data_IF_303289208597
#
_entry.id   IF_303289208597
#
_cell.length_a   1.000
_cell.length_b   1.000
_cell.length_c   1.000
_cell.angle_alpha   90.00
_cell.angle_beta   90.00
_cell.angle_gamma   90.00
#
_symmetry.space_group_name_H-M   'P 1'
#
loop_
_entity.id
_entity.type
_entity.pdbx_description
1 polymer ?
#
# COMPACT_ATOMS: atom_id res chain seq x y z
N UNK A 1 1.06 -15.41 11.29
CA UNK A 1 2.09 -15.41 10.15
C UNK A 1 1.45 -15.36 9.14
N UNK A 2 1.20 -14.35 8.35
CA UNK A 2 0.76 -14.76 7.07
C UNK A 2 2.54 -14.81 5.67
N UNK A 3 2.39 -15.52 5.24
CA UNK A 3 2.97 -16.69 4.46
C UNK A 3 3.38 -15.30 3.17
N UNK A 4 4.79 -14.81 3.08
CA UNK A 4 4.81 -13.53 2.15
C UNK A 4 5.16 -14.06 0.66
N UNK A 5 3.94 -14.35 -0.20
CA UNK A 5 3.88 -14.92 -1.83
C UNK A 5 4.00 -13.33 -2.40
N UNK A 6 4.55 -12.86 -3.16
CA UNK A 6 4.61 -11.89 -4.26
C UNK A 6 3.56 -12.12 -5.31
N UNK A 7 3.01 -11.32 -5.73
CA UNK A 7 1.81 -11.41 -6.62
C UNK A 7 2.99 -13.03 -8.23
N UNK A 8 4.00 -12.57 -8.33
CA UNK A 8 4.54 -13.83 -8.57
C UNK A 8 4.53 -14.98 -8.48
N UNK A 9 4.37 -15.11 -7.02
CA UNK A 9 3.64 -16.91 -6.39
C UNK A 9 2.72 -16.84 -6.61
N UNK A 10 1.86 -16.14 -7.08
CA UNK A 10 0.46 -17.15 -7.24
C UNK A 10 0.23 -17.78 -8.67
N UNK A 11 1.58 -17.30 -10.10
CA UNK A 11 2.20 -18.39 -10.63
C UNK A 11 2.37 -19.99 -10.12
N UNK A 12 1.14 -20.84 -9.66
CA UNK A 12 1.62 -21.93 -9.59
C UNK A 12 1.71 -22.64 -10.48
N UNK A 13 3.15 -23.48 -10.05
CA UNK A 13 3.75 -24.40 -11.30
C UNK A 13 3.46 -25.03 -11.83
N UNK A 14 1.87 -25.46 -11.74
CA UNK A 14 0.79 -26.60 -12.28
C UNK A 14 -0.65 -26.13 -12.59
N UNK A 15 -0.24 -25.95 -14.23
CA UNK A 15 -1.77 -25.60 -14.76
C UNK A 15 -2.84 -26.50 -14.78
N UNK A 16 -2.51 -27.81 -13.96
CA UNK A 16 -3.52 -28.82 -14.31
C UNK A 16 -4.56 -28.43 -12.74
N UNK A 17 -4.11 -27.54 -12.05
CA UNK A 17 -4.90 -27.73 -10.57
C UNK A 17 -5.97 -26.82 -10.29
N UNK A 18 -6.02 -25.37 -10.99
CA UNK A 18 -6.88 -24.88 -11.06
C UNK A 18 -7.31 -24.43 -12.47
N UNK A 19 -8.21 -24.97 -12.59
CA UNK A 19 -8.99 -25.22 -14.13
C UNK A 19 -9.83 -23.39 -14.64
N UNK A 20 -8.98 -22.49 -15.11
CA UNK A 20 -9.38 -21.40 -15.79
C UNK A 20 -10.48 -20.96 -14.70
N UNK A 21 -10.36 -20.52 -13.58
CA UNK A 21 -11.10 -20.05 -12.97
C UNK A 21 -10.86 -18.36 -12.14
N UNK A 22 -11.33 -17.56 -12.47
CA UNK A 22 -10.77 -16.22 -11.97
C UNK A 22 -11.02 -15.42 -10.56
N UNK A 23 -9.84 -15.02 -10.35
CA UNK A 23 -9.46 -14.50 -8.79
C UNK A 23 -10.80 -14.05 -8.66
N UNK A 24 -11.54 -14.04 -7.76
CA UNK A 24 -12.04 -12.89 -6.63
C UNK A 24 -11.33 -12.58 -5.92
N UNK A 25 -11.25 -10.97 -5.86
CA UNK A 25 -10.14 -10.15 -4.91
C UNK A 25 -10.88 -9.56 -4.29
N UNK A 26 -10.44 -9.48 -3.17
CA UNK A 26 -11.10 -8.09 -1.64
C UNK A 26 -10.06 -6.94 -1.27
N UNK A 27 -10.41 -6.15 -1.48
CA UNK A 27 -9.64 -4.96 -1.03
C UNK A 27 -10.19 -4.51 0.34
N UNK A 28 -10.05 -3.90 1.08
CA UNK A 28 -10.31 -3.20 2.54
C UNK A 28 -9.54 -2.34 2.34
N UNK A 29 -11.36 -1.29 2.29
CA UNK A 29 -10.78 0.28 1.88
C UNK A 29 -11.23 0.57 3.51
N UNK A 30 -10.42 1.77 3.42
CA UNK A 30 -10.55 2.96 4.44
C UNK A 30 -8.90 3.24 4.87
N UNK A 31 -8.85 4.41 6.44
CA UNK A 31 -7.94 4.66 6.45
C UNK A 31 -7.03 3.64 6.69
N UNK A 32 -5.46 3.21 7.19
CA UNK A 32 -4.34 2.30 7.36
C UNK A 32 -5.39 2.08 8.73
N UNK A 33 -5.62 3.10 10.09
CA UNK A 33 -5.97 2.05 10.90
C UNK A 33 -6.96 1.34 10.66
N UNK A 34 -8.13 1.76 9.86
CA UNK A 34 -9.23 1.18 9.76
C UNK A 34 -9.32 0.11 9.00
N UNK A 35 -8.64 -0.55 7.96
CA UNK A 35 -8.58 -1.17 7.66
C UNK A 35 -7.29 -2.81 8.11
N UNK A 36 -6.69 -1.85 9.08
CA UNK A 36 -5.92 -2.79 10.02
C UNK A 36 -7.22 -3.55 10.96
N UNK A 37 -7.90 -2.84 11.86
CA UNK A 37 -8.60 -3.34 12.30
C UNK A 37 -9.76 -4.16 12.06
N UNK A 38 -9.87 -4.16 10.62
CA UNK A 38 -11.06 -5.24 9.72
C UNK A 38 -10.56 -5.93 9.84
N UNK A 39 -9.30 -6.23 9.12
CA UNK A 39 -8.84 -7.51 9.27
C UNK A 39 -8.14 -7.97 10.68
N UNK A 40 -7.99 -7.64 11.15
CA UNK A 40 -7.14 -8.44 12.22
C UNK A 40 -8.58 -8.98 13.62
N UNK A 41 -9.74 -7.98 13.12
CA UNK A 41 -10.67 -8.59 13.77
C UNK A 41 -12.21 -9.57 13.70
N UNK A 42 -11.78 -9.96 12.24
CA UNK A 42 -12.24 -10.37 11.27
C UNK A 42 -11.51 -12.02 11.10
N UNK A 43 -11.86 -13.13 11.70
CA UNK A 43 -11.33 -14.32 11.57
C UNK A 43 -11.44 -14.69 9.94
N UNK A 44 -12.64 -14.48 9.65
CA UNK A 44 -12.98 -14.94 8.14
C UNK A 44 -11.89 -14.46 7.24
N UNK A 45 -11.57 -13.16 7.37
CA UNK A 45 -9.86 -12.80 6.45
C UNK A 45 -8.72 -13.48 6.30
N UNK A 46 -8.70 -13.98 8.10
CA UNK A 46 -7.59 -14.59 8.07
C UNK A 46 -7.08 -16.18 7.60
N UNK A 47 -8.79 -16.86 7.25
CA UNK A 47 -8.18 -18.06 6.04
C UNK A 47 -8.23 -17.61 4.96
N UNK A 48 -8.44 -16.29 4.46
CA UNK A 48 -7.90 -16.25 2.93
C UNK A 48 -6.28 -15.74 2.40
N UNK A 49 -6.44 -16.76 1.46
CA UNK A 49 -5.23 -15.97 1.19
C UNK A 49 -4.43 -14.90 0.82
N UNK A 50 -3.80 -14.28 1.50
CA UNK A 50 -3.21 -12.56 1.66
C UNK A 50 -1.75 -12.38 0.71
N UNK A 51 -1.80 -11.72 0.26
CA UNK A 51 -0.80 -11.47 -0.73
C UNK A 51 -0.17 -9.38 -0.53
N UNK A 52 1.24 -9.65 -0.58
CA UNK A 52 1.53 -8.26 -0.65
C UNK A 52 2.20 -7.76 -2.08
N UNK A 53 2.27 -6.40 -1.71
CA UNK A 53 2.39 -5.63 -3.39
C UNK A 53 4.11 -5.33 -2.84
N UNK A 54 4.77 -6.13 -3.73
CA UNK A 54 6.40 -5.82 -3.58
C UNK A 54 6.60 -4.56 -4.62
N UNK A 55 7.61 -3.83 -4.22
CA UNK A 55 7.69 -2.83 -5.50
C UNK A 55 6.72 -2.46 -6.25
N UNK A 56 5.94 -1.44 -5.52
CA UNK A 56 4.98 -0.17 -6.18
C UNK A 56 5.46 1.36 -6.21
N UNK A 57 7.05 1.14 -6.02
CA UNK A 57 7.38 2.81 -6.10
C UNK A 57 6.98 3.86 -5.17
N UNK A 58 7.09 4.64 -5.72
CA UNK A 58 6.44 6.00 -4.50
C UNK A 58 4.79 6.26 -5.22
N UNK A 59 3.75 6.44 -4.02
CA UNK A 59 2.83 6.69 -4.64
C UNK A 59 2.03 8.18 -4.90
N UNK A 60 1.40 7.86 -6.07
CA UNK A 60 0.79 9.39 -6.69
C UNK A 60 0.14 10.13 -5.67
N UNK A 61 -0.76 9.11 -4.84
CA UNK A 61 -1.58 10.12 -3.56
C UNK A 61 -0.88 11.25 -2.94
N UNK A 62 -0.40 12.38 -3.41
CA UNK A 62 0.55 13.02 -2.88
C UNK A 62 -0.16 14.32 -1.75
N UNK A 63 -1.55 13.79 -1.84
CA UNK A 63 -2.23 15.35 -1.03
C UNK A 63 -2.73 14.65 0.13
N UNK A 64 -2.08 14.13 0.87
CA UNK A 64 -2.14 13.10 2.02
C UNK A 64 -0.89 12.75 3.16
N UNK A 65 -1.26 13.16 3.89
CA UNK A 65 0.09 12.20 4.93
C UNK A 65 -0.01 10.38 4.62
N UNK A 66 1.46 9.89 4.33
CA UNK A 66 1.35 8.28 4.52
C UNK A 66 2.11 8.27 5.70
N UNK A 67 1.87 6.67 6.22
CA UNK A 67 3.24 6.20 6.86
C UNK A 67 4.03 6.35 6.72
N UNK A 68 4.64 5.44 4.93
CA UNK A 68 5.98 5.44 4.85
C UNK A 68 5.92 5.67 2.96
N UNK A 69 6.89 5.90 2.47
CA UNK A 69 7.24 6.21 1.29
C UNK A 69 6.42 5.43 0.10
N UNK A 70 6.44 3.94 0.25
CA UNK A 70 6.39 2.74 -0.21
C UNK A 70 4.61 2.75 -0.10
N UNK A 71 3.86 2.99 0.89
CA UNK A 71 2.12 3.05 1.52
C UNK A 71 1.36 3.32 -0.38
N UNK A 72 0.77 2.70 -0.37
CA UNK A 72 -0.43 3.14 -1.83
C UNK A 72 -1.57 3.57 -1.18
N UNK A 73 -2.14 4.05 -1.84
CA UNK A 73 -3.88 4.36 -1.60
C UNK A 73 -4.62 2.79 -2.36
N UNK A 74 -5.27 2.71 -1.99
CA UNK A 74 -6.90 1.69 -2.30
C UNK A 74 -6.75 1.56 -3.80
N UNK A 75 -7.02 2.73 -4.59
CA UNK A 75 -6.48 2.46 -5.69
C UNK A 75 -5.59 2.05 -7.07
N UNK A 76 -4.35 2.80 -6.08
CA UNK A 76 -3.11 2.09 -6.72
C UNK A 76 -2.84 0.99 -6.43
N UNK A 77 -3.18 -0.07 -5.06
CA UNK A 77 -3.25 -1.17 -4.58
C UNK A 77 -3.71 -2.08 -6.11
N UNK A 78 -5.07 -1.50 -5.82
CA UNK A 78 -6.16 -2.35 -6.94
C UNK A 78 -5.30 -2.29 -8.01
N UNK A 79 -5.12 -0.77 -9.05
CA UNK A 79 -4.49 -1.26 -10.49
C UNK A 79 -3.27 -1.57 -10.81
N UNK A 80 -2.28 -1.78 -9.21
CA UNK A 80 -1.18 -2.57 -9.48
C UNK A 80 -2.04 -4.55 -9.35
N UNK A 81 -2.30 -4.34 -8.81
CA UNK A 81 -2.91 -5.75 -8.72
C UNK A 81 -3.73 -6.38 -9.72
N UNK A 82 -4.41 -5.62 -10.75
CA UNK A 82 -5.65 -6.02 -11.61
C UNK A 82 -4.11 -5.82 -12.75
N UNK A 83 -3.62 -5.35 -13.24
CA UNK A 83 -2.45 -4.97 -14.37
C UNK A 83 -1.62 -6.66 -14.05
N UNK A 84 -1.51 -6.70 -13.14
CA UNK A 84 -0.22 -8.19 -12.54
C UNK A 84 -1.62 -9.64 -13.26
N UNK A 85 -2.48 -9.55 -12.44
CA UNK A 85 -3.69 -10.30 -12.96
C UNK A 85 -3.71 -10.85 -14.55
N UNK A 86 -4.25 -9.30 -15.09
CA UNK A 86 -4.49 -9.27 -16.28
C UNK A 86 -3.93 -9.14 -17.29
N UNK A 87 -2.14 -9.51 -16.73
CA UNK A 87 -0.83 -9.34 -17.80
C UNK A 87 -1.19 -8.07 -18.47
N UNK A 88 -1.63 -7.13 -18.38
CA UNK A 88 -2.18 -5.45 -18.67
C UNK A 88 -1.40 -4.15 -17.99
N UNK A 89 -0.26 -4.02 -18.68
CA UNK A 89 0.34 -2.82 -17.86
C UNK A 89 -0.70 -1.50 -17.90
N UNK A 90 -1.42 -1.52 -18.85
CA UNK A 90 -2.45 -0.42 -19.30
C UNK A 90 -3.18 -0.13 -18.15
N UNK A 91 -4.08 -0.99 -17.97
CA UNK A 91 -5.00 -0.95 -16.50
C UNK A 91 -4.36 -0.44 -15.96
N UNK A 92 -3.12 0.13 -15.34
CA UNK A 92 -2.64 0.37 -13.80
C UNK A 92 -2.83 2.08 -14.56
N UNK A 93 -2.56 2.66 -15.41
CA UNK A 93 -2.53 4.25 -15.90
C UNK A 93 -4.04 4.35 -16.48
N UNK A 94 -4.93 3.41 -16.48
CA UNK A 94 -6.26 3.84 -16.42
C UNK A 94 -7.03 3.96 -15.01
N UNK A 95 -6.72 3.34 -14.35
CA UNK A 95 -7.08 3.09 -12.84
C UNK A 95 -6.68 4.46 -11.94
N UNK A 96 -5.26 4.66 -12.31
CA UNK A 96 -4.30 5.55 -11.64
C UNK A 96 -4.78 6.94 -12.00
N UNK A 97 -5.29 7.23 -13.13
CA UNK A 97 -5.91 8.73 -14.04
C UNK A 97 -6.30 9.51 -12.96
N UNK A 98 -7.81 8.90 -12.82
CA UNK A 98 -8.79 9.68 -11.81
C UNK A 98 -8.19 10.25 -10.29
N UNK A 99 -6.89 9.34 -9.97
CA UNK A 99 -6.26 10.12 -8.75
C UNK A 99 -5.66 10.98 -9.23
N UNK A 100 -4.47 11.18 -10.15
CA UNK A 100 -3.74 11.84 -10.69
C UNK A 100 -4.71 13.11 -10.71
N UNK A 101 -5.60 13.36 -11.70
CA UNK A 101 -6.69 14.31 -11.39
C UNK A 101 -7.04 15.16 -10.18
N UNK A 102 -7.29 14.48 -9.54
CA UNK A 102 -8.45 15.09 -8.42
C UNK A 102 -6.50 15.41 -7.68
N UNK A 103 -5.85 15.00 -7.46
CA UNK A 103 -4.64 15.84 -6.77
C UNK A 103 -3.98 16.91 -7.72
N UNK A 104 -3.60 16.57 -8.71
CA UNK A 104 -3.55 17.81 -9.50
C UNK A 104 -4.35 19.16 -9.34
N UNK A 105 -5.49 18.86 -9.46
CA UNK A 105 -6.83 19.57 -9.20
C UNK A 105 -6.26 20.27 -7.76
N UNK A 106 -6.66 19.68 -6.18
CA UNK A 106 -6.26 20.05 -5.30
C UNK A 106 -5.29 20.86 -5.14
N UNK A 107 -3.89 20.24 -5.64
CA UNK A 107 -2.91 21.29 -5.17
C UNK A 107 -2.76 22.50 -6.52
N UNK A 108 -3.30 22.53 -7.07
CA UNK A 108 -3.98 23.67 -8.15
C UNK A 108 -4.46 24.97 -7.57
N UNK A 109 -5.57 24.03 -6.17
CA UNK A 109 -6.59 25.02 -5.14
C UNK A 109 -6.01 25.50 -4.51
N UNK A 110 -4.44 24.84 -4.22
CA UNK A 110 -3.64 25.62 -2.70
C UNK A 110 -3.28 24.45 -1.74
N UNK A 111 -3.67 22.85 -1.55
CA UNK A 111 -3.39 21.82 -1.30
C UNK A 111 -1.91 21.41 -1.32
N UNK A 112 -1.04 21.35 -0.44
CA UNK A 112 0.21 20.98 -0.24
C UNK A 112 0.51 19.63 0.10
N UNK A 113 1.91 19.04 -1.16
CA UNK A 113 2.38 17.52 -0.90
C UNK A 113 2.57 17.44 0.72
N UNK A 114 2.48 15.94 0.87
CA UNK A 114 2.84 15.81 2.13
C UNK A 114 4.00 14.82 1.63
N UNK A 115 4.85 15.10 2.82
CA UNK A 115 6.07 13.36 2.78
C UNK A 115 5.47 12.00 3.89
N UNK A 116 6.04 11.42 3.63
CA UNK A 116 5.65 10.52 4.65
C UNK A 116 5.92 10.75 5.91
N UNK A 117 4.86 10.02 6.79
CA UNK A 117 5.73 10.41 8.18
C UNK A 117 6.98 10.14 8.81
N UNK A 118 6.88 8.83 7.84
CA UNK A 118 8.42 8.17 8.32
C UNK A 118 9.61 9.15 7.97
N UNK A 119 9.36 9.55 7.37
CA UNK A 119 10.75 10.81 6.29
C UNK A 119 10.67 11.99 7.52
N UNK A 120 8.83 12.47 7.75
CA UNK A 120 9.58 13.37 8.47
C UNK A 120 9.97 13.75 9.88
N UNK A 121 9.72 11.88 10.14
CA UNK A 121 10.91 11.62 11.63
C UNK A 121 12.00 11.51 11.93
N UNK A 122 12.32 10.98 10.35
CA UNK A 122 13.64 10.67 10.26
C UNK A 122 14.88 11.99 10.22
N UNK A 123 13.97 12.81 9.42
CA UNK A 123 14.47 14.16 9.37
C UNK A 123 14.33 15.35 9.92
N UNK A 124 13.79 14.89 11.39
CA UNK A 124 13.68 15.83 12.53
C UNK A 124 12.68 16.87 12.04
N UNK A 125 11.78 16.67 11.34
CA UNK A 125 10.56 17.75 10.76
C UNK A 125 8.95 17.48 11.26
N UNK A 126 9.12 16.48 12.15
CA UNK A 126 7.58 15.91 12.97
C UNK A 126 7.81 16.52 14.20
N UNK A 127 6.81 17.13 14.32
CA UNK A 127 6.89 18.52 15.17
C UNK A 127 5.87 17.46 16.36
N UNK A 128 5.24 16.85 16.24
CA UNK A 128 4.15 16.04 17.14
C UNK A 128 5.18 15.29 17.81
N UNK A 129 4.84 15.09 19.59
CA UNK A 129 5.59 14.38 20.24
C UNK A 129 5.84 12.96 19.79
N UNK A 130 6.69 12.28 19.74
CA UNK A 130 6.60 10.70 19.27
C UNK A 130 6.30 10.02 20.73
N UNK A 131 5.16 8.58 20.21
CA UNK A 131 4.88 7.84 21.17
C UNK A 131 5.88 6.76 21.33
N UNK A 132 5.96 6.14 22.58
CA UNK A 132 7.17 5.01 23.01
C UNK A 132 7.63 3.83 21.60
N UNK A 133 6.29 3.42 21.15
CA UNK A 133 6.38 2.54 19.97
C UNK A 133 7.39 3.36 18.59
N UNK A 134 7.24 4.56 18.72
CA UNK A 134 7.85 5.31 18.14
C UNK A 134 8.97 6.06 17.62
N UNK A 135 9.36 6.22 19.01
CA UNK A 135 10.53 6.18 19.12
C UNK A 135 11.67 5.15 19.03
N UNK A 136 11.25 3.72 19.96
CA UNK A 136 11.84 2.95 19.16
C UNK A 136 12.39 2.00 17.96
N UNK A 137 11.30 2.42 17.62
CA UNK A 137 11.52 2.24 15.48
C UNK A 137 12.82 2.75 15.16
N UNK A 138 12.55 4.38 15.87
CA UNK A 138 13.41 5.50 15.09
C UNK A 138 14.54 5.22 15.50
N UNK A 139 15.40 4.93 16.58
CA UNK A 139 16.28 4.44 17.70
C UNK A 139 16.77 3.27 16.69
N UNK A 140 16.11 1.91 16.65
CA UNK A 140 16.50 0.89 15.86
C UNK A 140 16.84 1.05 14.33
N UNK A 141 16.37 2.67 13.51
CA UNK A 141 16.90 2.97 12.91
C UNK A 141 17.83 3.47 12.12
N UNK A 142 18.39 4.33 13.29
CA UNK A 142 19.26 4.60 13.06
C UNK A 142 20.56 3.81 13.81
N UNK A 143 20.42 3.14 14.59
CA UNK A 143 21.52 2.01 15.01
C UNK A 143 21.81 0.93 13.67
N UNK A 144 20.86 0.78 13.02
CA UNK A 144 21.30 0.53 11.37
C UNK A 144 22.45 1.24 10.25
N UNK A 145 21.86 1.94 10.44
CA UNK A 145 22.76 3.22 9.45
C UNK A 145 23.67 3.69 9.61
N UNK A 146 24.75 2.92 10.60
CA UNK A 146 25.83 3.37 11.42
C UNK A 146 26.88 2.10 11.77
#
# INVERSE_FOLDING_TARGET
MAESLGIEGIQSNNPAEYPNTGFNVIILDGTWHQARVLFNCNSFLHSLRCIKLESAGRSQYVIRTQPTETCLSTVEAAAILLSRLEHDPSIHDRLTRPLRTICDYQLNKGAVTHQSKEYLITNGLYERPLNRRLKKKVNQQMDNNN
#
